data_IF_965673188508
#
_entry.id   IF_965673188508
#
_cell.length_a   1.000
_cell.length_b   1.000
_cell.length_c   1.000
_cell.angle_alpha   90.00
_cell.angle_beta   90.00
_cell.angle_gamma   90.00
#
_symmetry.space_group_name_H-M   'P 1'
#
loop_
_entity.id
_entity.type
_entity.pdbx_description
1 polymer ?
#
# COMPACT_ATOMS: atom_id res chain seq x y z
N UNK A 1 2.81 -17.19 2.97
CA UNK A 1 1.74 -16.03 3.66
C UNK A 1 0.46 -16.72 2.66
N UNK A 2 -1.01 -16.22 2.98
CA UNK A 2 -1.76 -16.63 2.30
C UNK A 2 -2.67 -15.51 2.09
N UNK A 3 -3.20 -15.34 0.66
CA UNK A 3 -3.73 -14.49 0.19
C UNK A 3 -5.62 -14.67 0.55
N UNK A 4 -6.39 -13.58 0.29
CA UNK A 4 -8.07 -13.55 0.34
C UNK A 4 -8.23 -12.68 -1.04
N UNK A 5 -8.55 -12.86 -1.39
CA UNK A 5 -8.97 -12.53 -2.95
C UNK A 5 -10.46 -11.98 -3.47
N UNK A 6 -10.60 -10.85 -4.07
CA UNK A 6 -12.07 -10.75 -4.48
C UNK A 6 -11.66 -10.12 -5.80
N UNK A 7 -12.94 -10.31 -6.77
CA UNK A 7 -13.17 -9.60 -7.96
C UNK A 7 -14.65 -9.11 -8.08
N UNK A 8 -14.40 -7.92 -8.40
CA UNK A 8 -15.64 -7.02 -8.52
C UNK A 8 -16.28 -6.57 -9.51
N UNK A 9 -15.17 -6.84 -10.70
CA UNK A 9 -15.25 -7.44 -12.38
C UNK A 9 -14.86 -8.51 -13.41
N UNK A 10 -15.60 -8.78 -14.26
CA UNK A 10 -15.50 -9.89 -15.07
C UNK A 10 -14.57 -9.44 -15.88
N UNK A 11 -14.17 -8.21 -16.26
CA UNK A 11 -12.70 -8.00 -17.36
C UNK A 11 -11.56 -8.00 -16.34
N UNK A 12 -10.46 -8.30 -16.62
CA UNK A 12 -9.25 -8.37 -16.49
C UNK A 12 -8.75 -6.92 -16.21
N UNK A 13 -8.10 -6.63 -15.05
CA UNK A 13 -7.73 -5.08 -14.81
C UNK A 13 -7.11 -4.77 -16.20
N UNK A 14 -6.83 -3.91 -17.33
CA UNK A 14 -5.94 -3.61 -18.29
C UNK A 14 -4.99 -2.89 -17.49
N UNK A 15 -3.36 -3.53 -17.58
CA UNK A 15 -2.55 -2.88 -17.78
C UNK A 15 -2.06 -1.92 -18.61
N UNK A 16 -3.09 -2.23 -19.95
CA UNK A 16 -2.34 -1.75 -21.17
C UNK A 16 -3.31 -0.30 -20.89
N UNK A 17 -2.59 1.00 -20.69
CA UNK A 17 -3.35 2.28 -20.82
C UNK A 17 -3.27 2.93 -19.06
N UNK A 18 -2.26 2.25 -18.32
CA UNK A 18 -1.82 2.70 -17.25
C UNK A 18 -0.08 3.22 -17.03
N UNK A 19 0.31 4.42 -16.87
CA UNK A 19 2.10 4.68 -17.38
C UNK A 19 2.59 3.80 -16.42
N UNK A 20 2.29 3.00 -15.37
CA UNK A 20 3.23 1.81 -15.07
C UNK A 20 1.91 0.27 -14.26
N UNK A 21 2.84 -0.56 -14.24
CA UNK A 21 1.95 -1.78 -13.70
C UNK A 21 1.69 -1.51 -12.21
N UNK A 22 2.39 -1.47 -11.72
CA UNK A 22 2.61 -1.24 -10.12
C UNK A 22 2.79 0.05 -9.06
N UNK A 23 2.61 0.57 -8.62
CA UNK A 23 2.58 1.94 -7.75
C UNK A 23 2.34 1.30 -6.14
N UNK A 24 3.59 1.65 -5.56
CA UNK A 24 3.57 0.98 -3.64
C UNK A 24 3.29 2.25 -3.44
N UNK A 25 2.34 2.27 -2.27
CA UNK A 25 2.02 3.33 -1.34
C UNK A 25 2.67 3.26 0.02
N UNK A 26 3.59 4.10 0.35
CA UNK A 26 3.78 4.11 2.03
C UNK A 26 3.68 5.18 2.85
N UNK A 27 2.67 4.67 3.66
CA UNK A 27 2.30 6.30 4.76
C UNK A 27 3.86 6.22 5.84
N UNK A 28 4.38 7.47 6.10
CA UNK A 28 5.98 7.52 6.27
C UNK A 28 5.29 8.56 8.33
N UNK A 29 5.53 7.77 9.28
CA UNK A 29 5.01 8.56 10.55
C UNK A 29 6.43 7.92 11.50
N UNK A 30 7.04 9.23 11.58
CA UNK A 30 8.83 8.58 12.50
C UNK A 30 9.21 7.47 11.91
N UNK A 31 9.63 7.42 10.44
CA UNK A 31 10.55 6.38 9.57
C UNK A 31 11.41 6.66 9.32
N UNK A 32 12.22 8.14 9.90
CA UNK A 32 13.40 8.48 9.55
C UNK A 32 14.57 7.00 9.34
N UNK A 33 14.77 6.16 10.10
CA UNK A 33 15.45 5.01 10.27
C UNK A 33 15.15 3.94 9.20
N UNK A 34 14.15 3.70 8.89
CA UNK A 34 13.76 2.53 8.29
C UNK A 34 13.28 3.02 6.67
N UNK A 35 12.76 3.55 6.72
CA UNK A 35 11.94 4.85 4.90
C UNK A 35 13.36 4.21 4.22
N UNK A 36 14.15 4.72 4.59
CA UNK A 36 15.81 5.18 3.35
C UNK A 36 15.80 3.14 2.90
N UNK A 37 15.87 2.51 3.80
CA UNK A 37 16.27 0.89 3.35
C UNK A 37 15.12 0.26 2.63
N UNK A 38 13.74 0.72 2.88
CA UNK A 38 12.45 0.25 1.93
C UNK A 38 12.89 0.83 0.91
N UNK A 39 12.86 1.72 0.51
CA UNK A 39 13.04 2.55 -1.03
C UNK A 39 14.11 1.47 -1.73
N UNK A 40 15.14 1.82 -1.07
CA UNK A 40 16.25 1.06 -1.59
C UNK A 40 15.80 -0.69 -2.04
N UNK A 41 15.20 -1.36 -1.52
CA UNK A 41 14.85 -2.91 -1.13
C UNK A 41 13.67 -2.80 -2.60
N UNK A 42 12.83 -1.25 -2.52
CA UNK A 42 11.75 -1.64 -3.22
C UNK A 42 11.91 -1.37 -4.95
N UNK A 43 13.06 -0.44 -4.99
CA UNK A 43 14.19 0.37 -6.09
C UNK A 43 14.69 -0.98 -6.45
N UNK A 44 14.93 -2.16 -6.17
CA UNK A 44 15.60 -3.37 -6.67
C UNK A 44 14.51 -3.89 -7.73
N UNK A 45 13.14 -4.00 -6.86
CA UNK A 45 12.29 -4.95 -7.74
C UNK A 45 11.92 -4.69 -9.20
N UNK A 46 11.61 -5.45 -9.65
CA UNK A 46 11.39 -5.14 -11.56
C UNK A 46 9.68 -5.94 -11.92
N UNK A 47 8.88 -5.44 -11.40
CA UNK A 47 7.29 -5.81 -11.73
C UNK A 47 7.19 -5.64 -13.33
N UNK A 48 6.42 -6.42 -13.86
CA UNK A 48 5.81 -6.69 -14.97
C UNK A 48 5.46 -4.96 -15.47
N UNK A 49 5.37 -4.51 -16.39
CA UNK A 49 4.79 -2.99 -16.55
C UNK A 49 5.36 -1.86 -15.72
N UNK A 50 6.59 -2.04 -14.89
CA UNK A 50 7.27 -0.90 -14.01
C UNK A 50 6.93 -0.77 -12.68
N UNK A 51 7.76 0.32 -12.50
CA UNK A 51 7.23 0.34 -10.54
C UNK A 51 7.78 1.93 -10.34
N UNK A 52 6.21 2.64 -9.72
CA UNK A 52 6.74 3.58 -9.21
C UNK A 52 6.74 3.69 -7.40
N UNK A 53 6.78 4.55 -6.49
CA UNK A 53 6.76 5.03 -5.14
C UNK A 53 5.80 5.59 -4.82
N UNK A 54 5.00 5.97 -4.04
CA UNK A 54 4.35 7.10 -3.64
C UNK A 54 4.78 7.00 -2.14
N UNK A 55 5.71 8.02 -1.36
CA UNK A 55 6.10 8.40 0.09
C UNK A 55 4.95 9.39 0.39
N UNK A 56 4.00 9.04 1.55
CA UNK A 56 3.26 10.26 2.86
C UNK A 56 3.89 10.66 3.35
N UNK A 57 4.32 11.23 4.14
CA UNK A 57 4.89 11.78 5.30
C UNK A 57 3.37 12.60 6.09
N UNK A 58 2.87 11.91 7.08
CA UNK A 58 1.66 12.08 8.09
C UNK A 58 2.23 13.27 9.09
N UNK A 59 3.06 14.00 8.22
CA UNK A 59 3.20 15.14 9.68
C UNK A 59 4.22 14.23 10.42
N UNK A 60 5.56 13.79 10.54
CA UNK A 60 6.48 13.27 11.65
C UNK A 60 6.80 14.29 12.32
N UNK A 61 6.95 14.20 13.42
CA UNK A 61 8.14 15.20 14.46
C UNK A 61 9.20 14.94 14.61
N UNK A 62 10.41 14.09 13.52
CA UNK A 62 11.53 13.60 13.37
C UNK A 62 12.01 14.07 11.93
N UNK A 63 12.86 13.53 11.72
CA UNK A 63 13.47 14.09 10.06
C UNK A 63 13.01 13.47 9.09
N UNK A 64 11.88 12.49 9.62
CA UNK A 64 11.43 11.81 8.26
C UNK A 64 11.09 12.43 6.82
N UNK A 65 10.84 13.87 7.15
CA UNK A 65 10.15 14.49 6.28
C UNK A 65 11.84 15.06 5.15
N UNK A 66 12.71 15.42 5.92
CA UNK A 66 14.04 15.35 5.38
C UNK A 66 14.72 14.25 4.61
N UNK A 67 14.27 12.88 5.18
CA UNK A 67 14.88 11.38 4.58
C UNK A 67 13.82 11.36 3.25
N UNK A 68 12.47 11.49 3.20
CA UNK A 68 11.84 11.48 2.57
C UNK A 68 11.85 12.19 0.83
N UNK A 69 11.88 13.50 1.13
CA UNK A 69 12.90 14.54 0.12
C UNK A 69 13.74 14.21 -0.63
N UNK A 70 15.30 14.09 0.41
CA UNK A 70 15.81 13.19 0.03
C UNK A 70 16.16 12.04 -0.83
N UNK A 71 15.52 11.14 -0.36
CA UNK A 71 14.88 10.06 -0.98
C UNK A 71 14.37 9.96 -2.84
N UNK A 72 12.94 10.87 -2.50
CA UNK A 72 12.66 11.12 -3.75
C UNK A 72 13.31 11.91 -4.79
N UNK A 73 14.60 12.89 -4.10
CA UNK A 73 15.56 13.73 -5.18
C UNK A 73 16.83 12.97 -5.72
N UNK A 74 16.84 11.57 -5.14
CA UNK A 74 17.76 10.75 -5.55
C UNK A 74 17.62 9.33 -6.13
N UNK A 75 15.87 9.20 -6.12
CA UNK A 75 15.24 8.08 -6.69
C UNK A 75 16.06 7.92 -8.09
N UNK A 76 16.27 6.55 -8.44
CA UNK A 76 16.51 5.94 -9.60
C UNK A 76 15.12 5.13 -10.22
N UNK A 77 14.02 5.20 -9.71
CA UNK A 77 12.52 4.43 -10.26
C UNK A 77 11.47 5.86 -9.77
N UNK A 78 10.51 6.07 -10.56
CA UNK A 78 9.79 6.81 -10.59
C UNK A 78 8.92 7.03 -8.78
N UNK A 79 9.38 7.88 -8.22
CA UNK A 79 9.59 8.13 -6.88
C UNK A 79 8.81 9.65 -6.29
N UNK A 80 7.19 9.80 -6.04
CA UNK A 80 6.18 10.53 -5.55
C UNK A 80 6.34 10.72 -4.03
N UNK A 81 6.68 11.99 -3.39
CA UNK A 81 7.24 12.50 -1.66
C UNK A 81 5.78 13.77 -1.53
N UNK A 82 5.21 12.76 -0.76
CA UNK A 82 3.92 13.84 -0.40
C UNK A 82 3.92 14.57 1.10
N UNK A 83 3.33 15.26 1.58
CA UNK A 83 4.17 15.94 2.72
C UNK A 83 2.41 16.47 3.67
N UNK A 84 2.18 15.95 4.79
CA UNK A 84 1.24 16.68 5.72
C UNK A 84 1.52 17.48 6.08
N UNK A 85 0.79 18.86 6.20
CA UNK A 85 1.04 19.66 7.34
C UNK A 85 1.13 19.48 8.61
N UNK A 86 0.33 18.15 9.07
CA UNK A 86 0.52 17.80 10.41
C UNK A 86 -0.30 16.32 10.38
N UNK A 87 -0.21 15.53 11.14
CA UNK A 87 -0.60 14.07 11.74
C UNK A 87 -2.06 13.92 11.14
N UNK A 88 -2.68 13.31 10.36
CA UNK A 88 -4.24 13.62 10.17
C UNK A 88 -4.56 11.45 10.54
N UNK A 89 -3.42 10.95 10.58
CA UNK A 89 -3.68 9.37 10.73
C UNK A 89 -3.46 8.74 9.48
N UNK A 90 -2.81 7.81 9.81
CA UNK A 90 -2.61 6.54 8.48
C UNK A 90 -3.26 6.31 7.36
N UNK A 91 -4.37 6.14 7.93
CA UNK A 91 -5.71 6.15 6.70
C UNK A 91 -5.78 7.62 5.67
N UNK A 92 -5.47 8.36 6.30
CA UNK A 92 -5.56 9.51 5.31
C UNK A 92 -4.48 9.70 5.07
N UNK A 93 -2.98 9.32 5.18
CA UNK A 93 -1.64 8.99 4.41
C UNK A 93 -2.09 7.93 3.22
N UNK A 94 -2.37 7.08 3.40
CA UNK A 94 -3.05 6.06 3.14
C UNK A 94 -3.79 6.78 1.58
N UNK A 95 -4.85 7.04 2.09
CA UNK A 95 -6.12 7.82 0.73
C UNK A 95 -5.23 9.36 -0.15
N UNK A 96 -4.41 9.65 0.68
CA UNK A 96 -3.43 10.53 -0.09
C UNK A 96 -2.73 10.12 -1.11
N UNK A 97 -1.87 8.67 -0.92
CA UNK A 97 -1.10 8.06 -1.35
C UNK A 97 -2.03 6.67 -2.52
N UNK A 98 -3.27 6.95 -2.36
CA UNK A 98 -4.14 6.75 -3.85
C UNK A 98 -4.30 7.22 -4.52
N UNK A 99 -4.42 8.51 -4.14
CA UNK A 99 -4.81 9.60 -5.20
C UNK A 99 -3.76 9.91 -6.14
N UNK A 100 -2.58 9.71 -5.81
CA UNK A 100 -0.97 10.18 -6.43
C UNK A 100 -0.84 8.41 -7.37
N UNK A 101 -1.37 7.63 -6.86
CA UNK A 101 -0.54 6.19 -7.51
C UNK A 101 -1.75 6.56 -8.70
N UNK A 102 -1.13 5.87 -9.85
CA UNK A 102 -1.16 5.62 -11.08
C UNK A 102 -0.64 4.32 -11.71
N UNK A 103 -0.47 3.45 -11.46
CA UNK A 103 0.10 2.18 -11.69
C UNK A 103 -1.74 1.09 -11.73
N UNK A 104 -1.76 0.46 -12.89
CA UNK A 104 -2.79 -0.34 -12.70
C UNK A 104 -3.07 -1.32 -11.53
N UNK A 105 -2.15 -1.90 -11.10
CA UNK A 105 -2.51 -2.25 -9.35
C UNK A 105 -1.70 -1.20 -8.39
N UNK A 106 -2.14 -0.83 -7.27
CA UNK A 106 -1.51 -0.39 -5.92
C UNK A 106 -1.60 -1.41 -4.96
N UNK A 107 -0.43 -1.45 -4.23
CA UNK A 107 0.04 -1.76 -2.91
C UNK A 107 0.53 -0.85 -2.07
N UNK A 108 -0.52 -1.32 -0.84
CA UNK A 108 0.06 -0.62 0.52
C UNK A 108 0.68 -1.62 1.42
N UNK A 109 1.75 -0.92 2.02
CA UNK A 109 2.44 -1.27 2.94
C UNK A 109 3.07 -0.37 4.13
N UNK A 110 3.44 -0.91 5.34
CA UNK A 110 4.33 0.20 6.42
C UNK A 110 5.49 -0.07 5.57
N UNK A 111 6.01 1.18 6.36
CA UNK A 111 7.30 1.78 6.12
C UNK A 111 8.64 0.90 7.34
N UNK A 112 7.58 0.17 8.15
CA UNK A 112 8.85 -0.82 8.99
C UNK A 112 9.70 -2.14 8.83
N UNK A 113 9.34 -2.30 7.24
CA UNK A 113 10.43 -3.28 6.68
C UNK A 113 9.68 -5.10 7.26
N UNK A 114 8.48 -4.88 8.26
CA UNK A 114 7.96 -5.90 8.33
C UNK A 114 7.76 -7.10 7.48
N UNK A 115 7.28 -6.60 5.76
CA UNK A 115 7.06 -7.18 4.92
C UNK A 115 8.26 -7.56 3.59
N UNK A 116 8.64 -8.46 3.60
CA UNK A 116 9.67 -8.58 2.54
C UNK A 116 9.49 -8.10 1.19
N UNK A 117 10.33 -7.18 0.43
CA UNK A 117 9.84 -6.88 -0.88
C UNK A 117 9.54 -8.12 -1.63
N UNK A 118 10.34 -8.83 -1.52
CA UNK A 118 9.52 -10.28 -2.47
C UNK A 118 8.13 -10.57 -2.29
N UNK A 119 7.72 -10.28 -1.27
CA UNK A 119 6.17 -11.05 -1.07
C UNK A 119 5.52 -9.34 -1.62
N UNK A 120 6.21 -8.35 -1.81
CA UNK A 120 5.14 -7.49 -3.18
C UNK A 120 5.06 -8.13 -4.39
N UNK A 121 6.44 -8.14 -4.74
CA UNK A 121 6.52 -8.90 -6.09
C UNK A 121 5.10 -10.13 -6.40
N UNK A 122 5.32 -11.31 -5.54
CA UNK A 122 4.59 -12.33 -4.74
C UNK A 122 2.92 -11.95 -5.07
N UNK A 123 2.45 -10.90 -4.58
CA UNK A 123 1.23 -10.32 -4.25
C UNK A 123 0.66 -9.58 -5.23
N UNK A 124 1.48 -8.99 -5.96
CA UNK A 124 1.21 -8.37 -7.42
C UNK A 124 1.06 -9.24 -8.83
N UNK A 125 1.87 -10.58 -8.81
CA UNK A 125 1.89 -11.24 -9.93
C UNK A 125 0.40 -11.74 -9.46
N UNK A 126 0.24 -12.43 -8.34
CA UNK A 126 -0.94 -12.90 -8.06
C UNK A 126 -2.05 -12.37 -8.16
N UNK A 127 -2.27 -10.95 -8.17
CA UNK A 127 -3.10 -9.98 -8.29
C UNK A 127 -3.69 -9.90 -9.77
N UNK A 128 -2.92 -9.60 -10.54
CA UNK A 128 -2.34 -9.59 -11.79
C UNK A 128 -2.72 -10.79 -13.07
N UNK A 129 -2.00 -11.76 -12.56
CA UNK A 129 -2.20 -13.22 -13.77
C UNK A 129 -3.66 -13.67 -13.06
N UNK A 130 -4.36 -13.63 -11.96
CA UNK A 130 -5.67 -14.05 -11.47
C UNK A 130 -6.91 -12.82 -11.99
N UNK A 131 -6.44 -11.53 -12.26
CA UNK A 131 -7.39 -10.59 -12.65
C UNK A 131 -7.62 -10.28 -11.23
N UNK A 132 -7.77 -10.23 -10.16
CA UNK A 132 -8.00 -9.65 -8.78
C UNK A 132 -8.24 -8.50 -8.99
N UNK A 133 -9.23 -8.00 -8.23
CA UNK A 133 -9.55 -6.43 -8.19
C UNK A 133 -9.21 -5.73 -6.48
N UNK A 134 -9.33 -7.14 -5.59
CA UNK A 134 -8.50 -6.59 -4.31
C UNK A 134 -7.77 -8.10 -3.93
N UNK A 135 -6.70 -7.93 -3.26
CA UNK A 135 -6.23 -9.26 -2.74
C UNK A 135 -5.37 -8.66 -1.25
N UNK A 136 -5.62 -9.65 -0.39
CA UNK A 136 -5.31 -9.28 1.16
C UNK A 136 -4.03 -10.40 1.11
N UNK A 137 -3.04 -9.60 2.63
CA UNK A 137 -2.33 -11.20 3.34
C UNK A 137 -2.56 -11.19 4.03
N UNK A 138 -2.53 -12.79 4.33
CA UNK A 138 -2.99 -13.47 5.60
C UNK A 138 -1.58 -13.96 6.82
N UNK A 139 -1.39 -13.41 7.56
CA UNK A 139 -0.72 -13.64 8.74
C UNK A 139 -0.56 -15.03 9.28
N UNK A 140 -0.11 -16.49 8.98
CA UNK A 140 -0.69 -17.79 8.93
C UNK A 140 -0.42 -17.90 10.53
N UNK A 141 0.59 -17.39 11.45
CA UNK A 141 0.74 -17.05 12.72
C UNK A 141 1.25 -15.97 13.41
N UNK A 142 0.58 -15.31 14.04
CA UNK A 142 1.12 -14.06 14.86
C UNK A 142 2.26 -14.93 16.30
N UNK A 143 3.49 -14.57 15.52
CA UNK A 143 4.59 -14.26 16.58
C UNK A 143 4.59 -13.37 17.25
N UNK A 144 4.37 -12.46 18.15
CA UNK A 144 4.64 -11.53 19.03
C UNK A 144 3.21 -10.79 19.45
N UNK A 145 2.57 -10.98 20.23
CA UNK A 145 1.69 -9.84 20.97
C UNK A 145 2.43 -8.44 21.60
N UNK A 146 1.55 -7.50 21.25
CA UNK A 146 2.14 -6.57 21.77
C UNK A 146 1.63 -5.25 21.22
N UNK A 147 0.59 -5.10 21.58
CA UNK A 147 0.10 -3.57 21.28
C UNK A 147 0.03 -2.66 20.21
N UNK A 148 -0.69 -3.14 19.49
CA UNK A 148 -0.89 -2.38 18.40
C UNK A 148 -2.23 -2.97 18.08
N UNK A 149 -3.11 -2.64 18.67
CA UNK A 149 -4.76 -2.72 18.43
C UNK A 149 -5.46 -1.59 18.16
N UNK A 150 -4.86 -0.12 17.84
CA UNK A 150 -5.71 0.75 17.41
C UNK A 150 -6.04 1.13 16.07
N UNK A 151 -4.57 0.98 14.94
CA UNK A 151 -4.63 1.10 13.83
C UNK A 151 -5.85 -0.22 12.72
N UNK A 152 -6.05 -1.49 13.51
CA UNK A 152 -6.65 -2.28 12.91
C UNK A 152 -7.88 -2.46 12.74
N UNK A 153 -8.66 -1.52 13.93
CA UNK A 153 -9.89 -1.30 14.25
C UNK A 153 -11.02 -0.59 13.02
N UNK A 154 -10.23 0.51 12.64
CA UNK A 154 -11.17 0.94 11.43
C UNK A 154 -11.11 0.44 9.65
N UNK A 155 -9.79 -0.27 9.68
CA UNK A 155 -9.69 -0.99 8.07
C UNK A 155 -10.14 -2.52 8.27
N UNK A 156 -10.76 -2.63 9.55
CA UNK A 156 -11.81 -3.60 9.42
C UNK A 156 -13.34 -3.25 9.77
N UNK A 157 -13.51 -2.22 9.82
CA UNK A 157 -14.74 -0.91 9.75
C UNK A 157 -15.08 -1.10 8.04
N UNK A 158 -14.55 -0.52 7.76
CA UNK A 158 -14.21 -0.61 5.86
C UNK A 158 -14.47 -1.77 5.12
N UNK A 159 -14.09 -2.86 5.55
CA UNK A 159 -14.25 -4.34 5.20
C UNK A 159 -15.40 -5.09 5.75
N UNK A 160 -16.09 -4.89 6.96
CA UNK A 160 -16.54 -4.81 7.45
C UNK A 160 -18.30 -4.63 6.76
N UNK A 161 -18.18 -3.64 6.33
CA UNK A 161 -18.98 -2.34 5.93
C UNK A 161 -19.28 -2.80 4.15
N UNK A 162 -17.89 -3.30 3.12
CA UNK A 162 -18.06 -3.66 2.05
C UNK A 162 -18.03 -5.51 2.04
N UNK A 163 -17.63 -6.27 2.84
CA UNK A 163 -17.42 -7.54 2.57
C UNK A 163 -18.12 -8.16 3.61
N UNK A 164 -18.78 -8.92 3.48
CA UNK A 164 -19.11 -10.18 3.88
C UNK A 164 -18.11 -11.22 5.57
N UNK A 165 -17.10 -10.21 5.82
CA UNK A 165 -16.06 -10.52 6.79
C UNK A 165 -16.35 -11.71 7.41
N UNK A 166 -15.52 -13.08 7.33
CA UNK A 166 -15.35 -13.73 7.97
C UNK A 166 -15.22 -13.63 9.00
N UNK A 167 -15.25 -13.90 10.51
CA UNK A 167 -14.75 -13.41 11.94
C UNK A 167 -13.68 -14.11 12.32
N UNK A 168 -12.57 -13.29 12.40
CA UNK A 168 -11.20 -13.91 13.26
C UNK A 168 -10.03 -13.53 12.13
N UNK A 169 -10.85 -12.89 10.58
CA UNK A 169 -9.64 -12.52 10.18
C UNK A 169 -8.75 -11.55 10.16
N UNK A 170 -7.46 -11.63 10.60
CA UNK A 170 -6.86 -10.41 10.44
C UNK A 170 -5.85 -10.25 9.13
N UNK A 171 -6.53 -8.86 8.57
CA UNK A 171 -5.84 -8.24 7.18
C UNK A 171 -4.52 -7.48 7.57
N UNK A 172 -3.61 -7.57 6.82
CA UNK A 172 -2.36 -6.94 6.88
C UNK A 172 -2.25 -5.76 6.15
N UNK A 173 -1.54 -4.59 7.15
CA UNK A 173 -1.48 -3.66 5.94
C UNK A 173 -1.14 -3.80 4.44
N UNK A 174 -0.46 -4.81 4.39
CA UNK A 174 0.04 -5.70 2.68
C UNK A 174 -0.98 -5.80 1.99
N UNK A 175 -1.81 -5.05 1.07
CA UNK A 175 -2.84 -5.19 0.18
C UNK A 175 -2.67 -4.82 -0.92
N UNK A 176 -2.99 -5.46 -2.28
CA UNK A 176 -3.19 -5.18 -3.79
C UNK A 176 -5.01 -4.95 -3.99
N UNK A 177 -4.72 -3.75 -4.73
CA UNK A 177 -5.88 -3.32 -5.45
C UNK A 177 -5.81 -2.96 -6.40
N UNK A 178 -6.82 -3.42 -7.53
CA UNK A 178 -6.38 -2.64 -9.55
C UNK A 178 -6.55 -1.01 -8.96
N UNK A 179 -6.40 -0.71 -9.75
CA UNK A 179 -6.89 1.09 -10.32
C UNK A 179 -8.54 0.94 -10.06
N UNK A 180 -9.05 0.17 -10.98
CA UNK A 180 -10.71 0.52 -10.74
C UNK A 180 -11.00 0.61 -8.94
N UNK A 181 -10.71 -0.60 -7.83
CA UNK A 181 -10.82 -0.15 -6.79
C UNK A 181 -10.21 1.14 -6.03
N UNK A 182 -9.73 1.45 -6.83
CA UNK A 182 -8.32 2.68 -6.10
C UNK A 182 -9.25 3.62 -6.51
N UNK A 183 -9.75 3.86 -7.74
CA UNK A 183 -10.68 4.85 -8.34
C UNK A 183 -11.59 4.79 -7.85
N UNK A 184 -12.52 4.35 -7.14
CA UNK A 184 -13.59 4.24 -6.84
C UNK A 184 -13.60 4.14 -4.85
N UNK A 185 -12.52 3.90 -4.50
CA UNK A 185 -12.38 4.51 -2.89
C UNK A 185 -11.82 5.58 -3.02
N UNK A 186 -11.16 6.24 -3.65
CA UNK A 186 -10.53 7.88 -3.60
C UNK A 186 -11.87 8.43 -4.20
N UNK A 187 -12.93 8.20 -4.66
CA UNK A 187 -13.97 9.05 -5.30
C UNK A 187 -15.00 9.01 -3.82
N UNK A 188 -15.00 7.99 -3.44
CA UNK A 188 -15.81 8.31 -1.54
C UNK A 188 -15.47 9.44 -1.01
N UNK A 189 -16.60 10.02 -0.53
CA UNK A 189 -16.38 10.93 0.24
C UNK A 189 -17.38 10.71 1.50
N UNK A 190 -17.22 9.71 2.12
CA UNK A 190 -17.70 9.12 3.34
C UNK A 190 -19.23 10.27 4.06
N UNK A 191 -19.51 9.85 4.85
CA UNK A 191 -20.70 11.15 5.80
C UNK A 191 -19.84 11.36 6.63
#
# INVERSE_FOLDING_TARGET
MGFEDLKLSQALPEVAGHPVGLSIVVPVYRGAATVGRLVEALSALRPEGGLEVVLVNDGSPDNSGEVCRALAAAATIPLTYVEHARNFGEHNAVMTGLRHARGAYVITMDDDLQNPPEEVLKLYDHARLGGWDVVYTRYAEKKHEGWRNLGSRFANGVADMLLDKPKGLYLSSLRCMSALVVAEVTRYRGP
#
